data_IF_818319852989
#
_entry.id   IF_818319852989
#
_cell.length_a   1.000
_cell.length_b   1.000
_cell.length_c   1.000
_cell.angle_alpha   90.00
_cell.angle_beta   90.00
_cell.angle_gamma   90.00
#
_symmetry.space_group_name_H-M   'P 1'
#
loop_
_entity.id
_entity.type
_entity.pdbx_description
1 polymer ?
#
# COMPACT_ATOMS: atom_id res chain seq x y z
N UNK A 1 -0.03 31.33 -5.18
CA UNK A 1 -0.04 30.53 -5.65
C UNK A 1 1.50 29.55 -5.01
N UNK A 2 1.20 28.13 -5.05
CA UNK A 2 2.64 27.64 -4.69
C UNK A 2 3.42 27.64 -5.54
N UNK A 3 4.92 27.77 -5.87
CA UNK A 3 5.82 27.69 -6.81
C UNK A 3 6.43 26.28 -7.05
N UNK A 4 6.99 25.99 -8.00
CA UNK A 4 7.23 24.60 -8.63
C UNK A 4 8.30 24.12 -7.43
N UNK A 5 8.74 24.88 -7.11
CA UNK A 5 10.39 24.86 -5.73
C UNK A 5 9.46 24.10 -4.70
N UNK A 6 8.24 24.42 -4.11
CA UNK A 6 7.48 24.52 -3.06
C UNK A 6 6.66 23.11 -2.98
N UNK A 7 6.23 22.87 -4.21
CA UNK A 7 5.75 21.65 -4.51
C UNK A 7 6.94 20.59 -4.28
N UNK A 8 7.48 20.46 -5.23
CA UNK A 8 8.62 19.58 -5.02
C UNK A 8 9.09 19.42 -3.70
N UNK A 9 9.45 20.66 -2.87
CA UNK A 9 10.25 20.16 -1.37
C UNK A 9 9.03 19.49 -0.79
N UNK A 10 7.16 19.59 -0.80
CA UNK A 10 6.49 18.87 0.01
C UNK A 10 6.56 17.26 -0.27
N UNK A 11 7.00 17.12 -2.12
CA UNK A 11 7.06 16.28 -2.85
C UNK A 11 8.13 15.28 -1.87
N UNK A 12 9.35 15.94 -1.52
CA UNK A 12 10.59 15.29 -1.28
C UNK A 12 10.31 15.35 0.35
N UNK A 13 9.44 15.77 0.96
CA UNK A 13 9.12 15.33 2.28
C UNK A 13 8.45 13.81 2.55
N UNK A 14 7.29 13.95 1.67
CA UNK A 14 6.18 12.85 1.51
C UNK A 14 7.22 11.69 1.31
N UNK A 15 8.37 11.85 0.43
CA UNK A 15 8.94 10.88 0.15
C UNK A 15 9.76 10.38 1.17
N UNK A 16 10.78 10.91 2.20
CA UNK A 16 11.37 10.66 2.74
C UNK A 16 10.01 9.81 4.08
N UNK A 17 9.16 9.86 4.05
CA UNK A 17 8.21 8.89 5.43
C UNK A 17 7.70 7.40 4.63
N UNK A 18 7.89 7.28 3.52
CA UNK A 18 8.18 6.10 3.10
C UNK A 18 8.14 5.32 3.44
N UNK A 19 8.05 3.99 3.72
CA UNK A 19 8.73 2.46 4.19
C UNK A 19 9.56 2.26 3.20
N UNK A 20 10.88 1.73 3.44
CA UNK A 20 12.04 0.77 2.84
C UNK A 20 10.83 -0.13 2.03
N UNK A 21 11.34 -0.27 0.63
CA UNK A 21 11.01 -1.79 -0.28
C UNK A 21 11.30 -3.08 0.12
N UNK A 22 10.42 -3.69 0.65
CA UNK A 22 10.13 -4.97 0.89
C UNK A 22 11.84 -6.10 0.43
N UNK A 23 11.48 -5.68 -1.26
CA UNK A 23 12.75 -6.34 -2.10
C UNK A 23 13.40 -5.47 -2.94
N UNK A 24 14.57 -5.16 -2.16
CA UNK A 24 15.64 -4.61 -3.21
C UNK A 24 15.76 -5.34 -4.58
N UNK A 25 15.40 -5.20 -5.46
CA UNK A 25 15.93 -5.49 -7.13
C UNK A 25 16.22 -3.94 -7.79
N UNK A 26 17.21 -4.07 -7.98
CA UNK A 26 18.17 -3.19 -8.49
C UNK A 26 17.85 -1.56 -8.42
N UNK A 27 16.53 -1.26 -8.47
CA UNK A 27 16.53 0.27 -7.56
C UNK A 27 15.17 0.37 -6.90
N UNK A 28 14.86 1.40 -5.87
CA UNK A 28 14.21 1.23 -5.12
C UNK A 28 13.63 2.58 -5.85
N UNK A 29 11.65 2.68 -5.48
CA UNK A 29 10.82 3.12 -6.01
C UNK A 29 11.57 5.12 -4.94
N UNK A 30 11.65 4.81 -3.69
CA UNK A 30 11.94 6.07 -2.29
C UNK A 30 12.83 6.47 -3.21
N UNK A 31 14.00 5.81 -3.27
CA UNK A 31 15.58 6.28 -3.45
C UNK A 31 15.57 7.16 -4.61
N UNK A 32 15.01 6.41 -6.26
CA UNK A 32 15.39 7.20 -7.31
C UNK A 32 14.76 8.60 -7.20
N UNK A 33 13.08 8.40 -6.64
CA UNK A 33 12.23 9.70 -6.56
C UNK A 33 13.15 10.65 -5.50
N UNK A 34 13.60 10.73 -4.33
CA UNK A 34 14.52 11.10 -3.85
C UNK A 34 15.61 12.46 -4.30
N UNK A 35 16.38 10.85 -5.11
CA UNK A 35 17.19 11.56 -6.07
C UNK A 35 16.58 12.62 -7.45
N UNK A 36 15.56 12.11 -8.15
CA UNK A 36 15.02 13.17 -8.89
C UNK A 36 14.42 14.20 -8.08
N UNK A 37 13.76 14.57 -7.17
CA UNK A 37 13.27 15.46 -6.63
C UNK A 37 14.46 16.60 -5.62
N UNK A 38 15.57 16.05 -5.53
CA UNK A 38 16.88 16.93 -5.41
C UNK A 38 17.33 17.25 -6.69
N UNK A 39 17.55 16.88 -7.87
CA UNK A 39 17.80 17.21 -9.15
C UNK A 39 16.96 18.84 -9.52
N UNK A 40 17.63 20.05 -10.16
CA UNK A 40 16.80 21.13 -10.27
C UNK A 40 16.43 21.48 -11.72
N UNK A 41 17.42 20.49 -12.59
CA UNK A 41 16.91 20.34 -13.91
C UNK A 41 15.96 19.67 -14.51
N UNK A 42 15.70 18.38 -13.63
CA UNK A 42 14.69 17.44 -13.92
C UNK A 42 12.92 18.13 -13.67
N UNK A 43 13.49 19.04 -12.34
CA UNK A 43 12.02 19.46 -11.75
C UNK A 43 11.25 20.66 -12.82
N UNK A 44 12.85 21.09 -13.01
CA UNK A 44 12.69 22.47 -14.34
C UNK A 44 11.68 22.31 -15.84
N UNK A 45 12.03 20.70 -15.93
CA UNK A 45 11.23 20.32 -16.90
C UNK A 45 9.92 19.88 -17.13
N UNK A 46 9.11 20.08 -15.80
CA UNK A 46 8.20 19.22 -15.10
C UNK A 46 7.34 20.60 -15.07
N UNK A 47 5.80 20.71 -15.90
CA UNK A 47 4.86 21.71 -15.29
C UNK A 47 4.38 21.81 -14.62
N UNK A 48 3.73 23.27 -13.73
CA UNK A 48 3.63 23.25 -12.60
C UNK A 48 2.12 21.89 -12.00
N UNK A 49 1.24 21.82 -13.15
CA UNK A 49 0.31 21.76 -13.14
C UNK A 49 0.56 19.80 -12.95
N UNK A 50 1.86 19.59 -13.53
CA UNK A 50 1.96 17.68 -13.62
C UNK A 50 2.79 17.55 -11.90
N UNK A 51 3.53 19.22 -11.64
CA UNK A 51 3.82 18.66 -10.25
C UNK A 51 2.76 18.28 -9.15
N UNK A 52 1.97 19.39 -9.41
CA UNK A 52 0.65 19.25 -8.48
C UNK A 52 0.29 17.99 -8.79
N UNK A 53 -0.21 17.32 -9.78
CA UNK A 53 -1.40 16.04 -10.09
C UNK A 53 -0.08 15.25 -8.76
N UNK A 54 1.43 14.88 -9.22
CA UNK A 54 2.51 13.84 -8.41
C UNK A 54 2.44 14.34 -6.87
N UNK A 55 2.25 15.59 -6.77
CA UNK A 55 2.13 15.83 -5.40
C UNK A 55 0.79 15.21 -4.11
N UNK A 56 -0.64 15.28 -5.11
CA UNK A 56 -1.72 14.80 -4.62
C UNK A 56 -1.92 13.45 -4.78
N UNK A 57 -1.32 12.51 -6.10
CA UNK A 57 -1.45 11.20 -6.23
C UNK A 57 -0.24 10.44 -4.98
N UNK A 58 0.89 10.82 -4.56
CA UNK A 58 2.05 10.63 -3.85
C UNK A 58 1.41 10.96 -1.97
N UNK A 59 0.65 11.92 -2.40
CA UNK A 59 0.14 11.98 -1.08
C UNK A 59 -1.20 11.13 -0.63
N UNK A 60 -2.00 10.72 -1.78
CA UNK A 60 -3.35 9.76 -1.13
C UNK A 60 -2.28 8.40 -1.20
N UNK A 61 -1.56 8.24 -1.96
CA UNK A 61 -0.43 6.93 -1.84
C UNK A 61 0.11 6.69 -0.36
N UNK A 62 0.80 7.77 0.59
CA UNK A 62 1.27 7.98 1.67
C UNK A 62 0.23 7.76 3.11
N UNK A 63 -1.03 8.24 2.51
CA UNK A 63 -2.50 8.10 3.54
C UNK A 63 -3.20 7.22 3.69
N UNK A 64 -2.39 6.15 2.68
CA UNK A 64 -3.17 4.90 2.05
C UNK A 64 -5.05 5.16 1.60
N UNK A 65 -5.01 6.14 0.84
CA UNK A 65 -6.51 7.10 0.83
C UNK A 65 -7.34 5.60 0.23
N UNK A 66 -7.23 4.93 -0.58
CA UNK A 66 -8.39 3.80 -1.00
C UNK A 66 -8.26 2.77 -0.21
N UNK A 67 -7.21 2.25 0.60
CA UNK A 67 -7.60 1.23 1.95
C UNK A 67 -8.40 1.74 2.50
N UNK A 68 -8.01 3.04 2.87
CA UNK A 68 -9.01 3.33 4.11
C UNK A 68 -10.51 4.18 3.36
N UNK A 69 -10.67 4.13 1.98
CA UNK A 69 -11.87 4.73 1.96
C UNK A 69 -12.71 3.01 1.65
N UNK A 70 -12.42 2.20 1.46
CA UNK A 70 -12.99 1.00 0.95
C UNK A 70 -12.62 -0.36 2.14
N UNK A 71 -12.65 0.73 3.52
CA UNK A 71 -12.55 -0.25 5.16
C UNK A 71 -13.51 -1.42 4.59
N UNK A 72 -12.66 -2.90 4.93
CA UNK A 72 -13.66 -4.07 4.63
C UNK A 72 -14.36 -4.03 6.27
N UNK A 73 -15.04 -4.13 6.31
CA UNK A 73 -16.35 -4.45 7.60
C UNK A 73 -15.84 -5.47 8.03
N UNK A 74 -15.50 -5.73 9.39
CA UNK A 74 -15.81 -6.87 10.65
C UNK A 74 -16.33 -8.00 10.00
N UNK A 75 -17.67 -7.73 9.45
CA UNK A 75 -18.30 -8.78 8.91
C UNK A 75 -17.53 -9.23 7.52
N UNK A 76 -17.01 -8.68 7.17
CA UNK A 76 -16.83 -9.27 5.70
C UNK A 76 -15.10 -10.38 5.91
N UNK A 77 -14.90 -9.55 6.99
CA UNK A 77 -13.34 -10.12 7.51
C UNK A 77 -13.34 -11.55 8.26
N UNK A 78 -14.75 -11.79 8.98
CA UNK A 78 -15.68 -12.98 9.25
C UNK A 78 -16.68 -12.87 9.69
N UNK A 79 -17.03 -13.72 8.48
CA UNK A 79 -18.71 -14.12 8.08
C UNK A 79 -18.94 -14.58 9.42
N UNK A 80 -20.27 -14.15 9.18
CA UNK A 80 -21.22 -15.20 10.95
C UNK A 80 -20.74 -16.89 10.57
N UNK A 81 -20.91 -17.20 9.39
CA UNK A 81 -21.13 -18.78 9.09
C UNK A 81 -19.65 -19.58 9.40
N UNK A 82 -18.53 -18.69 9.11
CA UNK A 82 -17.51 -19.38 9.16
C UNK A 82 -16.15 -17.92 9.75
N UNK A 83 -15.99 -17.84 10.72
CA UNK A 83 -15.05 -16.31 11.11
C UNK A 83 -13.68 -16.68 10.96
N UNK A 84 -13.49 -17.79 11.28
CA UNK A 84 -11.79 -18.26 10.56
C UNK A 84 -11.76 -18.50 9.16
N UNK A 85 -12.64 -18.15 8.03
CA UNK A 85 -12.58 -18.58 6.96
C UNK A 85 -11.03 -17.76 6.16
N UNK A 86 -10.83 -16.41 6.47
CA UNK A 86 -9.75 -16.19 5.78
C UNK A 86 -8.27 -16.23 6.75
N UNK A 87 -8.90 -16.21 7.91
CA UNK A 87 -7.19 -16.66 9.01
C UNK A 87 -7.20 -17.84 8.28
N UNK A 88 -7.73 -19.08 7.95
CA UNK A 88 -6.99 -20.66 7.22
C UNK A 88 -6.58 -20.45 5.87
N UNK A 89 -7.27 -19.32 5.45
CA UNK A 89 -6.77 -19.68 3.74
C UNK A 89 -4.91 -18.58 3.90
N UNK A 90 -4.90 -17.74 4.88
CA UNK A 90 -4.21 -17.08 5.01
C UNK A 90 -2.66 -17.77 5.17
N UNK A 91 -3.24 -18.68 6.56
CA UNK A 91 -2.20 -19.91 7.28
C UNK A 91 -1.87 -20.73 6.10
N UNK A 92 -2.52 -21.29 5.04
CA UNK A 92 -2.22 -22.53 4.35
C UNK A 92 -1.20 -21.75 3.14
N UNK A 93 -1.31 -20.85 2.75
CA UNK A 93 -0.87 -19.29 2.13
C UNK A 93 0.64 -18.95 2.61
N UNK A 94 0.88 -18.66 3.68
CA UNK A 94 2.03 -18.77 4.50
C UNK A 94 2.72 -19.89 4.64
N UNK A 95 2.25 -21.09 4.73
CA UNK A 95 2.19 -22.01 4.95
C UNK A 95 2.83 -22.93 6.46
N UNK A 96 2.41 -21.89 7.59
CA UNK A 96 1.70 -22.40 9.16
C UNK A 96 1.15 -23.13 9.17
N UNK A 97 -0.12 -23.72 8.49
CA UNK A 97 -0.65 -24.95 8.81
C UNK A 97 -1.41 -25.12 7.55
N UNK A 98 -1.38 -26.73 7.49
CA UNK A 98 -1.84 -27.67 6.54
C UNK A 98 -3.73 -28.09 7.24
N UNK A 99 -5.24 -27.62 6.21
CA UNK A 99 -6.01 -28.28 7.41
C UNK A 99 -5.90 -29.25 6.46
N UNK A 100 -6.53 -30.37 7.35
CA UNK A 100 -6.94 -31.86 6.24
C UNK A 100 -7.82 -32.22 5.85
N UNK A 101 -8.49 -32.88 4.92
CA UNK A 101 -9.97 -32.66 4.27
C UNK A 101 -10.95 -33.10 5.48
N UNK A 102 -10.47 -33.68 6.48
CA UNK A 102 -11.65 -33.70 8.03
C UNK A 102 -11.86 -32.49 8.42
N UNK A 103 -10.83 -31.68 8.55
CA UNK A 103 -11.12 -29.98 9.32
C UNK A 103 -11.94 -29.46 8.79
N UNK A 104 -11.82 -29.82 6.94
CA UNK A 104 -12.58 -28.59 6.03
C UNK A 104 -14.48 -29.32 6.20
N UNK A 105 -14.08 -30.34 6.17
CA UNK A 105 -15.71 -30.98 6.21
C UNK A 105 -16.64 -30.90 7.82
N UNK A 106 -15.70 -30.64 9.21
CA UNK A 106 -15.86 -30.71 9.86
C UNK A 106 -16.11 -28.79 9.95
N UNK A 107 -15.58 -28.04 9.38
CA UNK A 107 -16.05 -26.30 9.21
C UNK A 107 -17.23 -26.09 8.80
N UNK A 108 -17.44 -27.02 7.53
CA UNK A 108 -18.53 -26.23 6.47
C UNK A 108 -19.82 -27.32 7.06
N UNK A 109 -20.11 -28.19 7.92
CA UNK A 109 -20.70 -28.36 9.10
C UNK A 109 -21.21 -28.11 10.04
N UNK A 110 -20.36 -27.60 11.10
CA UNK A 110 -20.45 -26.90 12.21
C UNK A 110 -20.18 -25.69 12.57
N UNK A 111 -19.47 -24.97 11.47
CA UNK A 111 -18.66 -23.53 11.72
C UNK A 111 -17.76 -23.60 11.90
N UNK A 112 -16.83 -24.14 12.53
CA UNK A 112 -16.05 -24.82 13.43
C UNK A 112 -15.19 -25.64 13.38
#
# INVERSE_FOLDING_TARGET
>A
MLTKREIAAKIHSLLKTLPKDRIKHYASFKDVQLERFLNPEKIANISEQDLKLQYVSLRDLVNDKYKNYYKLDDKLLKPKGNPRYYDRILAEIKGEKKETWMDAIRTVVYGK
#
